data_IF_665031699893
#
_entry.id   IF_665031699893
#
_cell.length_a   1.000
_cell.length_b   1.000
_cell.length_c   1.000
_cell.angle_alpha   90.00
_cell.angle_beta   90.00
_cell.angle_gamma   90.00
#
_symmetry.space_group_name_H-M   'P 1'
#
loop_
_entity.id
_entity.type
_entity.pdbx_description
1 polymer ?
#
# COMPACT_ATOMS: atom_id res chain seq x y z
N UNK A 1 -12.82 -15.29 7.67
CA UNK A 1 -11.28 -15.03 7.35
C UNK A 1 -10.65 -14.95 8.12
N UNK A 2 -9.64 -16.12 8.02
CA UNK A 2 -8.38 -16.96 8.75
C UNK A 2 -8.08 -15.73 9.46
N UNK A 3 -7.61 -14.93 10.37
CA UNK A 3 -7.01 -13.85 11.30
C UNK A 3 -5.14 -14.38 10.89
N UNK A 4 -4.46 -13.35 10.36
CA UNK A 4 -3.07 -14.15 10.47
C UNK A 4 -2.95 -13.75 11.45
N UNK A 5 -1.95 -14.19 12.20
CA UNK A 5 -1.66 -14.43 13.58
C UNK A 5 -0.23 -13.26 13.67
N UNK A 6 0.52 -12.84 12.51
CA UNK A 6 1.34 -11.85 12.55
C UNK A 6 1.09 -10.26 12.43
N UNK A 7 -0.22 -10.54 11.39
CA UNK A 7 -0.86 -8.70 11.50
C UNK A 7 -1.45 -8.93 12.86
N UNK A 8 -2.46 -9.71 13.12
CA UNK A 8 -3.51 -9.57 14.38
C UNK A 8 -2.33 -9.15 15.44
N UNK A 9 -1.45 -9.74 15.87
CA UNK A 9 -0.47 -9.14 16.61
C UNK A 9 0.05 -8.20 17.10
N UNK A 10 0.85 -7.58 15.67
CA UNK A 10 0.76 -6.23 15.31
C UNK A 10 -0.17 -4.93 15.12
N UNK A 11 -1.14 -5.51 14.75
CA UNK A 11 -2.07 -4.24 14.71
C UNK A 11 -2.64 -3.87 16.36
N UNK A 12 -3.08 -4.99 17.13
CA UNK A 12 -3.38 -4.44 18.39
C UNK A 12 -2.08 -3.95 19.32
N UNK A 13 -1.18 -3.67 18.55
CA UNK A 13 -0.37 -3.02 19.24
C UNK A 13 0.58 -1.84 18.48
N UNK A 14 -0.38 -1.35 17.61
CA UNK A 14 -0.11 0.38 16.57
C UNK A 14 -1.34 0.57 16.79
N UNK A 15 -0.88 2.02 16.89
CA UNK A 15 -1.59 3.33 17.32
C UNK A 15 -1.31 3.11 15.79
N UNK A 16 -2.82 4.54 15.46
CA UNK A 16 -2.57 4.86 13.78
C UNK A 16 -2.69 6.95 14.63
N UNK A 17 -1.78 7.67 13.87
CA UNK A 17 -1.48 8.90 14.17
C UNK A 17 -2.10 9.54 12.73
N UNK A 18 -3.35 10.08 12.40
CA UNK A 18 -2.98 11.09 11.41
C UNK A 18 -2.44 11.89 11.41
N UNK A 19 -1.91 12.50 9.95
CA UNK A 19 -0.86 13.62 10.20
C UNK A 19 -1.88 14.38 8.48
N UNK A 20 -2.23 15.74 9.11
CA UNK A 20 -3.22 16.66 8.36
C UNK A 20 -2.41 17.47 7.17
N UNK A 21 -2.76 16.63 5.79
CA UNK A 21 -2.02 17.49 4.51
C UNK A 21 -2.83 18.55 4.14
N UNK A 22 -1.68 19.73 4.15
CA UNK A 22 -2.15 21.24 3.65
C UNK A 22 -1.92 21.21 2.29
N UNK A 23 -1.01 20.47 1.57
CA UNK A 23 -0.64 20.54 0.12
C UNK A 23 -0.51 19.01 -0.14
N UNK A 24 -0.47 18.71 -1.37
CA UNK A 24 -0.57 17.63 -1.93
C UNK A 24 1.12 17.97 -2.35
N UNK A 25 1.72 16.39 -2.70
CA UNK A 25 3.04 16.11 -3.71
C UNK A 25 2.42 15.94 -5.33
N UNK A 26 3.35 16.61 -6.05
CA UNK A 26 2.91 16.57 -7.36
C UNK A 26 1.92 15.37 -7.86
N UNK A 27 2.77 14.17 -7.75
CA UNK A 27 2.27 12.69 -8.47
C UNK A 27 0.82 12.58 -7.52
N UNK A 28 0.42 12.81 -6.17
CA UNK A 28 -0.68 12.48 -5.46
C UNK A 28 -2.10 12.69 -5.97
N UNK A 29 -2.74 11.19 -6.10
CA UNK A 29 -4.45 11.44 -6.67
C UNK A 29 -5.29 10.81 -5.79
N UNK A 30 -4.60 10.98 -4.44
CA UNK A 30 -5.90 10.76 -3.31
C UNK A 30 -7.07 11.19 -3.17
N UNK A 31 -7.19 12.93 -3.88
CA UNK A 31 -8.74 13.02 -3.94
C UNK A 31 -9.53 12.07 -5.15
N UNK A 32 -8.93 11.98 -6.04
CA UNK A 32 -9.41 10.76 -7.33
C UNK A 32 -9.51 9.22 -6.46
N UNK A 33 -9.03 9.29 -5.41
CA UNK A 33 -9.16 7.76 -5.16
C UNK A 33 -9.65 7.99 -3.76
N UNK A 34 -10.65 8.86 -3.26
CA UNK A 34 -11.65 8.93 -2.08
C UNK A 34 -10.93 9.08 -0.85
N UNK A 35 -9.18 8.87 -0.72
CA UNK A 35 -8.46 8.74 0.25
C UNK A 35 -7.57 9.76 1.25
N UNK A 36 -8.01 11.22 0.11
CA UNK A 36 -7.38 12.18 1.19
C UNK A 36 -8.31 12.48 2.77
N UNK A 37 -9.23 11.54 3.27
CA UNK A 37 -9.78 11.67 4.35
C UNK A 37 -9.93 10.37 5.28
N UNK A 38 -9.62 10.46 6.63
CA UNK A 38 -9.71 9.26 7.27
C UNK A 38 -10.51 9.54 8.24
N UNK A 39 -11.43 8.79 8.53
CA UNK A 39 -12.09 8.65 10.23
C UNK A 39 -11.38 7.36 11.26
N UNK A 40 -10.81 6.73 11.23
CA UNK A 40 -10.82 5.47 11.85
C UNK A 40 -8.89 5.55 12.57
N UNK A 41 -8.96 6.53 13.30
CA UNK A 41 -8.05 6.56 13.65
C UNK A 41 -7.80 7.08 15.60
N UNK A 42 -6.58 6.67 15.86
CA UNK A 42 -6.29 7.00 17.54
C UNK A 42 -6.03 8.43 17.84
N UNK A 43 -5.66 9.48 16.97
CA UNK A 43 -5.06 10.60 16.72
C UNK A 43 -5.18 10.85 15.71
N UNK A 44 -4.92 12.26 15.86
CA UNK A 44 -4.86 13.46 14.86
C UNK A 44 -3.68 14.07 14.94
N UNK A 45 -3.32 14.85 13.43
CA UNK A 45 -2.28 16.19 14.25
C UNK A 45 -2.14 17.14 12.39
N UNK A 46 -2.21 18.19 13.51
CA UNK A 46 -1.64 19.25 12.25
C UNK A 46 -0.44 20.06 12.78
N UNK A 47 0.53 20.00 11.81
CA UNK A 47 2.03 20.85 11.92
C UNK A 47 1.81 22.24 11.16
N UNK A 48 1.91 23.43 12.11
CA UNK A 48 1.89 24.49 11.33
C UNK A 48 3.17 25.38 12.01
N UNK A 49 3.93 25.44 11.00
CA UNK A 49 5.54 25.95 11.02
C UNK A 49 5.81 25.03 12.68
N UNK A 50 5.97 25.66 13.88
CA UNK A 50 6.89 25.36 15.25
C UNK A 50 5.20 25.06 16.00
N UNK A 51 3.85 24.81 15.48
CA UNK A 51 2.90 24.52 16.41
C UNK A 51 2.27 23.08 15.91
N UNK A 52 2.35 22.38 17.11
CA UNK A 52 1.64 21.27 16.45
C UNK A 52 -0.02 20.90 17.31
N UNK A 53 -1.24 20.95 16.37
CA UNK A 53 -2.19 20.94 16.86
C UNK A 53 -2.53 19.17 17.16
N UNK A 54 -3.10 18.96 17.99
CA UNK A 54 -3.61 17.47 18.36
C UNK A 54 -5.25 16.96 18.45
N UNK A 55 -5.68 16.18 17.85
CA UNK A 55 -6.73 16.04 18.50
C UNK A 55 -6.98 14.11 19.11
N UNK A 56 -7.12 13.75 20.16
CA UNK A 56 -6.50 12.43 21.10
C UNK A 56 -7.89 11.65 21.18
N UNK A 57 -8.00 10.76 20.75
CA UNK A 57 -9.07 9.54 21.10
C UNK A 57 -8.65 8.71 21.58
N UNK A 58 -7.86 8.02 21.70
CA UNK A 58 -6.83 7.19 22.54
C UNK A 58 -6.46 7.88 23.88
N UNK A 59 -7.01 6.81 24.74
CA UNK A 59 -6.87 7.60 26.41
C UNK A 59 -5.28 7.29 26.45
N UNK A 60 -4.25 6.06 25.88
CA UNK A 60 -3.53 6.10 26.59
C UNK A 60 -2.33 7.09 25.73
N UNK A 61 -2.84 8.13 24.74
CA UNK A 61 -1.70 9.55 24.09
C UNK A 61 -2.75 10.23 24.65
N UNK A 62 -3.37 10.42 25.56
CA UNK A 62 -3.73 11.96 26.19
C UNK A 62 -2.21 12.41 27.34
N UNK A 63 -1.23 11.71 27.40
CA UNK A 63 0.12 12.26 28.21
C UNK A 63 0.40 13.37 27.45
N UNK A 64 -0.11 13.33 26.29
CA UNK A 64 0.80 14.73 25.03
C UNK A 64 0.04 15.97 25.09
N UNK A 65 -1.25 15.94 26.11
CA UNK A 65 -2.27 16.83 26.12
C UNK A 65 -1.48 18.30 26.59
N UNK A 66 -1.55 19.55 26.26
CA UNK A 66 -1.24 20.58 26.11
C UNK A 66 -2.28 21.64 26.74
N UNK A 67 -2.33 23.22 25.98
CA UNK A 67 -3.07 23.57 25.94
C UNK A 67 -4.70 23.20 25.26
N UNK A 68 -5.54 23.38 25.37
CA UNK A 68 -6.63 23.27 24.78
C UNK A 68 -7.11 24.18 23.53
N UNK A 69 -7.74 23.63 22.05
CA UNK A 69 -7.70 24.90 21.36
C UNK A 69 -8.78 23.86 20.48
N UNK A 70 -9.87 24.70 19.73
CA UNK A 70 -10.36 24.15 18.63
C UNK A 70 -9.46 23.26 17.57
N UNK A 71 -10.17 22.13 16.99
CA UNK A 71 -8.85 21.26 16.34
C UNK A 71 -10.16 21.22 15.04
N UNK A 72 -9.36 20.95 14.04
CA UNK A 72 -10.13 20.73 12.59
C UNK A 72 -8.90 19.90 11.74
N UNK A 73 -9.04 18.87 11.26
CA UNK A 73 -7.89 18.22 10.37
C UNK A 73 -7.40 18.65 9.42
N UNK A 74 -6.50 19.26 8.70
CA UNK A 74 -6.15 19.89 7.13
C UNK A 74 -6.51 18.75 6.57
N UNK A 75 -6.90 18.87 5.24
CA UNK A 75 -6.93 17.58 4.37
C UNK A 75 -7.16 18.40 3.24
N UNK A 76 -6.18 17.63 2.06
CA UNK A 76 -6.19 18.62 0.60
C UNK A 76 -7.59 18.07 0.01
N UNK A 77 -8.05 19.36 -0.68
CA UNK A 77 -8.97 19.14 -1.45
C UNK A 77 -9.23 18.67 -2.87
N UNK A 78 -8.09 19.01 -3.32
CA UNK A 78 -7.68 19.29 -4.79
C UNK A 78 -5.88 18.38 -4.96
N UNK A 79 -5.72 17.43 -5.90
CA UNK A 79 -4.52 17.48 -6.54
C UNK A 79 -3.95 17.79 -7.30
N UNK A 80 -2.75 18.14 -8.03
CA UNK A 80 -2.43 18.59 -8.72
C UNK A 80 -2.55 17.47 -10.11
N UNK A 81 -2.18 16.44 -10.11
CA UNK A 81 -2.72 14.93 -10.82
C UNK A 81 -4.25 14.21 -10.78
N UNK A 82 -5.17 14.40 -11.25
CA UNK A 82 -6.31 13.68 -11.52
C UNK A 82 -6.69 12.19 -12.15
N UNK A 83 -6.95 11.46 -11.52
CA UNK A 83 -7.37 10.12 -11.92
C UNK A 83 -8.31 9.84 -11.93
N UNK A 84 -9.16 9.04 -13.47
CA UNK A 84 -10.34 9.31 -13.58
C UNK A 84 -10.72 7.36 -13.71
N UNK A 85 -11.53 6.80 -12.65
CA UNK A 85 -11.45 5.62 -12.71
C UNK A 85 -12.73 5.08 -13.14
N UNK A 86 -12.76 3.92 -14.06
CA UNK A 86 -13.92 3.53 -14.58
C UNK A 86 -14.90 2.57 -13.31
N UNK A 87 -16.13 2.87 -13.65
CA UNK A 87 -17.07 2.59 -12.37
C UNK A 87 -17.00 1.15 -12.74
N UNK A 88 -16.84 0.55 -13.84
CA UNK A 88 -16.64 -0.92 -14.27
C UNK A 88 -15.68 -1.29 -15.33
N UNK A 89 -14.77 -2.14 -14.72
CA UNK A 89 -13.64 -2.73 -15.64
C UNK A 89 -14.17 -3.72 -16.58
N UNK A 90 -13.85 -3.86 -17.80
CA UNK A 90 -14.34 -4.77 -18.75
C UNK A 90 -12.83 -5.87 -18.38
N UNK A 91 -12.81 -6.79 -17.82
CA UNK A 91 -11.42 -7.28 -17.47
C UNK A 91 -11.11 -8.14 -18.32
N UNK A 92 -11.78 -9.10 -18.79
CA UNK A 92 -11.55 -9.32 -20.50
C UNK A 92 -10.75 -8.61 -21.42
N UNK A 93 -10.89 -7.59 -21.56
CA UNK A 93 -10.82 -6.25 -22.76
C UNK A 93 -9.39 -6.27 -22.10
N UNK A 94 -9.29 -5.71 -20.63
CA UNK A 94 -8.46 -4.70 -19.96
C UNK A 94 -7.06 -6.06 -19.78
N UNK A 95 -7.29 -7.21 -19.25
CA UNK A 95 -6.38 -8.49 -19.11
C UNK A 95 -5.59 -8.57 -20.61
N UNK A 96 -6.12 -8.43 -21.57
CA UNK A 96 -5.66 -8.26 -22.88
C UNK A 96 -5.07 -7.49 -23.94
N UNK A 97 -4.97 -6.39 -23.34
CA UNK A 97 -5.24 -4.98 -23.68
C UNK A 97 -3.70 -4.35 -24.07
N UNK A 98 -3.03 -4.16 -25.31
CA UNK A 98 -1.58 -4.18 -25.72
C UNK A 98 -1.12 -3.36 -24.73
N UNK A 99 -1.69 -2.42 -24.25
CA UNK A 99 -0.52 -1.12 -23.14
C UNK A 99 0.02 -1.97 -21.99
N UNK A 100 0.25 -3.29 -21.71
CA UNK A 100 0.62 -3.96 -21.24
C UNK A 100 1.91 -4.90 -21.63
N UNK A 101 2.09 -4.86 -22.92
CA UNK A 101 3.03 -5.04 -23.44
C UNK A 101 4.34 -3.70 -23.52
N UNK A 102 3.87 -2.50 -23.44
CA UNK A 102 5.14 -1.99 -23.41
C UNK A 102 5.78 -1.79 -22.16
N UNK A 103 5.20 -2.13 -20.73
CA UNK A 103 5.85 -2.91 -19.90
C UNK A 103 6.87 -3.95 -19.81
N UNK A 104 6.91 -4.51 -20.86
CA UNK A 104 8.32 -5.72 -21.09
C UNK A 104 9.48 -5.08 -21.48
N UNK A 105 9.37 -4.06 -22.23
CA UNK A 105 10.50 -2.96 -22.00
C UNK A 105 10.95 -1.92 -21.49
N UNK A 106 10.18 -1.55 -20.79
CA UNK A 106 9.94 -0.15 -19.93
C UNK A 106 10.39 -0.67 -18.54
N UNK A 107 10.27 -1.71 -17.68
CA UNK A 107 10.03 -2.22 -16.48
C UNK A 107 11.20 -3.39 -16.47
N UNK A 108 12.57 -2.86 -15.17
CA UNK A 108 13.37 -3.39 -15.44
C UNK A 108 13.27 -4.31 -14.04
N UNK A 109 11.87 -4.89 -13.53
CA UNK A 109 11.76 -5.70 -12.52
C UNK A 109 12.39 -5.17 -11.38
N UNK A 110 12.53 -3.96 -10.72
CA UNK A 110 13.23 -3.92 -9.46
C UNK A 110 12.61 -3.61 -8.72
N UNK A 111 10.97 -3.96 -8.38
CA UNK A 111 9.91 -4.18 -7.42
C UNK A 111 9.85 -2.44 -6.48
N UNK A 112 10.66 -1.87 -6.73
CA UNK A 112 10.68 -0.40 -6.30
C UNK A 112 9.06 0.38 -6.18
N UNK A 113 8.08 0.07 -7.43
CA UNK A 113 6.64 0.37 -7.48
C UNK A 113 5.77 -0.41 -5.93
N UNK A 114 6.45 -1.36 -5.94
CA UNK A 114 5.98 -2.37 -4.49
C UNK A 114 6.04 -2.17 -3.22
N UNK A 115 7.79 -1.99 -3.20
CA UNK A 115 8.22 -1.62 -1.89
C UNK A 115 7.80 -0.04 -1.20
N UNK A 116 7.59 0.78 -2.18
CA UNK A 116 7.70 2.25 -1.94
C UNK A 116 6.01 2.34 -1.31
N UNK A 117 5.06 1.10 -1.88
CA UNK A 117 3.67 1.78 -2.04
C UNK A 117 2.99 0.87 -0.30
N UNK A 118 1.92 1.90 0.36
CA UNK A 118 1.68 1.65 1.52
C UNK A 118 0.79 0.43 1.64
N UNK A 119 0.70 0.00 0.91
CA UNK A 119 -0.95 -0.72 0.20
C UNK A 119 -0.37 -2.13 0.16
N UNK A 120 1.10 -2.58 -0.48
CA UNK A 120 1.48 -3.82 -0.64
C UNK A 120 2.38 -4.54 0.13
N UNK A 121 1.42 -5.58 0.52
CA UNK A 121 1.55 -6.14 1.71
C UNK A 121 2.08 -8.04 1.27
N UNK A 122 2.66 -8.26 -0.27
CA UNK A 122 3.70 -9.46 -0.65
C UNK A 122 4.80 -9.30 0.20
N UNK A 123 4.96 -11.40 0.26
CA UNK A 123 5.80 -11.50 1.21
C UNK A 123 5.86 -13.03 0.27
N UNK A 124 7.24 -13.64 0.99
CA UNK A 124 8.12 -14.79 0.58
C UNK A 124 8.11 -15.77 1.80
N UNK A 125 8.00 -16.45 1.88
CA UNK A 125 8.23 -17.88 3.46
C UNK A 125 9.95 -18.21 2.48
N UNK A 126 10.94 -17.73 3.58
CA UNK A 126 12.16 -18.30 3.46
C UNK A 126 12.65 -19.84 4.94
N UNK A 127 12.99 -20.39 4.15
CA UNK A 127 13.51 -21.62 5.30
C UNK A 127 14.87 -21.22 5.75
N UNK A 128 15.33 -21.06 6.51
CA UNK A 128 17.08 -20.91 7.12
C UNK A 128 17.52 -21.39 8.10
N UNK A 129 18.19 -22.78 7.37
CA UNK A 129 19.02 -23.60 8.49
C UNK A 129 20.19 -23.24 9.16
N UNK A 130 20.07 -23.37 10.59
CA UNK A 130 21.03 -23.23 11.22
C UNK A 130 22.52 -23.71 11.03
N UNK A 131 23.47 -22.91 10.91
CA UNK A 131 25.31 -23.65 10.76
C UNK A 131 25.21 -24.52 12.00
N UNK A 132 25.09 -24.32 13.17
CA UNK A 132 25.52 -24.67 14.26
C UNK A 132 24.83 -26.40 14.74
N UNK A 133 23.17 -25.96 14.15
CA UNK A 133 22.81 -27.05 14.59
C UNK A 133 21.72 -27.72 13.31
N UNK A 134 22.52 -28.58 12.46
CA UNK A 134 21.73 -29.08 10.90
C UNK A 134 19.86 -29.63 11.26
N UNK A 135 19.57 -29.59 12.28
CA UNK A 135 18.34 -30.25 12.62
C UNK A 135 17.31 -29.10 13.29
N UNK A 136 18.21 -27.75 13.08
CA UNK A 136 17.00 -26.53 13.75
C UNK A 136 17.41 -25.57 13.10
N UNK A 137 16.29 -24.87 12.55
CA UNK A 137 16.20 -24.02 11.22
C UNK A 137 14.68 -23.02 11.85
N UNK A 138 14.86 -21.84 11.57
CA UNK A 138 13.29 -21.11 11.10
C UNK A 138 12.72 -20.94 9.81
N UNK A 139 11.41 -20.75 10.04
CA UNK A 139 10.68 -20.34 8.91
C UNK A 139 10.49 -18.87 8.53
N UNK A 140 10.90 -18.23 7.97
CA UNK A 140 11.07 -16.56 8.22
C UNK A 140 10.10 -15.86 7.05
N UNK A 141 8.93 -15.09 7.50
CA UNK A 141 8.26 -13.85 6.48
C UNK A 141 8.58 -13.05 5.99
N UNK A 142 9.29 -12.68 4.60
CA UNK A 142 10.47 -11.83 4.29
C UNK A 142 9.40 -11.14 3.15
N UNK A 143 9.86 -9.53 3.24
CA UNK A 143 9.11 -8.81 2.45
C UNK A 143 9.49 -9.10 0.76
N UNK A 144 8.17 -8.66 -0.03
CA UNK A 144 8.24 -9.37 -1.19
C UNK A 144 8.30 -8.50 -2.75
N UNK A 145 7.93 -8.51 -3.90
CA UNK A 145 7.25 -7.66 -4.57
C UNK A 145 6.89 -9.17 -5.69
N UNK A 146 5.68 -8.51 -6.20
CA UNK A 146 4.85 -9.61 -7.44
C UNK A 146 5.68 -8.97 -8.61
N UNK A 147 6.59 -7.67 -8.66
CA UNK A 147 7.76 -6.95 -9.60
C UNK A 147 8.12 -7.64 -10.06
N UNK A 148 9.18 -8.82 -9.00
CA UNK A 148 10.56 -9.17 -9.15
C UNK A 148 10.31 -10.62 -9.47
N UNK A 149 11.53 -10.66 -10.16
CA UNK A 149 11.29 -12.25 -11.27
C UNK A 149 11.58 -13.20 -9.90
N UNK A 150 11.07 -14.60 -10.26
CA UNK A 150 11.10 -15.77 -9.14
C UNK A 150 9.78 -15.68 -7.94
N UNK A 151 8.60 -14.26 -7.86
CA UNK A 151 7.91 -14.39 -6.91
C UNK A 151 6.55 -15.19 -7.20
N UNK A 152 6.54 -15.03 -8.64
CA UNK A 152 4.95 -16.19 -8.67
C UNK A 152 5.97 -17.68 -9.66
N UNK A 153 6.94 -18.10 -9.04
CA UNK A 153 7.50 -19.51 -9.21
C UNK A 153 6.71 -20.40 -8.14
N UNK A 154 6.23 -21.82 -8.91
CA UNK A 154 5.82 -22.54 -8.23
C UNK A 154 7.21 -24.03 -8.11
N UNK A 155 6.55 -24.87 -7.59
CA UNK A 155 7.47 -26.32 -7.63
C UNK A 155 7.47 -26.36 -9.19
N UNK A 156 8.66 -27.26 -9.32
CA UNK A 156 9.04 -27.53 -10.59
C UNK A 156 9.78 -26.48 -11.58
N UNK A 157 9.63 -25.08 -11.03
CA UNK A 157 10.14 -23.84 -12.37
C UNK A 157 9.30 -23.31 -12.99
N UNK A 158 7.72 -23.94 -13.08
CA UNK A 158 7.25 -22.92 -13.87
C UNK A 158 6.71 -21.67 -13.28
N UNK A 159 6.57 -20.39 -13.95
CA UNK A 159 5.95 -19.28 -13.43
C UNK A 159 4.61 -18.23 -14.00
N UNK A 160 3.74 -18.29 -13.46
CA UNK A 160 2.58 -17.98 -14.11
C UNK A 160 2.57 -16.42 -15.00
N UNK A 161 3.76 -15.64 -14.00
CA UNK A 161 3.55 -14.36 -14.96
C UNK A 161 5.69 -14.23 -15.17
N UNK A 162 5.39 -14.47 -16.48
CA UNK A 162 6.70 -14.30 -16.57
C UNK A 162 7.50 -12.96 -17.35
N UNK A 163 6.62 -12.40 -18.00
CA UNK A 163 6.69 -11.04 -18.93
C UNK A 163 6.65 -9.86 -17.43
N UNK A 164 7.38 -9.27 -17.86
CA UNK A 164 6.99 -7.75 -16.86
C UNK A 164 5.70 -6.62 -17.14
N UNK A 165 5.00 -6.78 -18.30
CA UNK A 165 3.76 -6.50 -18.91
C UNK A 165 2.76 -7.26 -17.95
N UNK A 166 3.22 -8.73 -17.72
CA UNK A 166 1.96 -9.69 -17.27
C UNK A 166 1.68 -9.14 -15.51
N UNK A 167 2.87 -8.93 -15.07
CA UNK A 167 3.47 -8.24 -13.52
C UNK A 167 2.53 -7.23 -13.74
N UNK A 168 2.85 -6.15 -13.94
CA UNK A 168 2.42 -4.77 -14.24
C UNK A 168 0.89 -4.97 -14.12
N UNK A 169 0.15 -5.48 -14.96
CA UNK A 169 -1.17 -5.69 -15.31
C UNK A 169 -1.79 -6.25 -14.04
N UNK A 170 -1.32 -7.18 -13.44
CA UNK A 170 -1.50 -7.71 -12.42
C UNK A 170 -1.53 -6.84 -11.06
N UNK A 171 -0.31 -6.58 -10.80
CA UNK A 171 -0.58 -5.06 -9.80
C UNK A 171 -1.48 -4.25 -10.05
N UNK A 172 -1.52 -3.57 -10.90
CA UNK A 172 -2.99 -2.75 -11.53
C UNK A 172 -4.18 -3.18 -11.25
N UNK A 173 -4.29 -4.00 -12.19
CA UNK A 173 -5.75 -4.39 -11.79
C UNK A 173 -5.96 -5.01 -10.53
N UNK A 174 -5.39 -5.20 -9.52
CA UNK A 174 -5.44 -5.81 -8.03
C UNK A 174 -5.89 -5.19 -7.51
N UNK A 175 -5.32 -3.49 -7.46
CA UNK A 175 -5.20 -3.00 -6.97
C UNK A 175 -6.60 -1.72 -7.10
N UNK A 176 -6.88 -1.78 -8.16
CA UNK A 176 -8.39 -1.07 -8.62
C UNK A 176 -9.69 -1.69 -8.87
N UNK A 177 -9.37 -3.04 -9.32
CA UNK A 177 -10.81 -3.71 -9.70
C UNK A 177 -10.71 -4.87 -8.91
N UNK A 178 -9.92 -5.96 -8.77
CA UNK A 178 -9.90 -7.26 -7.98
C UNK A 178 -10.03 -6.94 -6.13
N UNK A 179 -9.43 -6.06 -5.89
CA UNK A 179 -9.90 -5.41 -4.21
C UNK A 179 -11.16 -4.20 -4.43
N UNK A 180 -11.18 -3.78 -5.03
CA UNK A 180 -12.96 -3.07 -4.86
C UNK A 180 -13.63 -4.04 -5.25
N UNK A 181 -13.60 -4.93 -6.19
CA UNK A 181 -14.97 -6.16 -6.35
C UNK A 181 -14.94 -6.90 -5.13
N UNK A 182 -13.86 -6.96 -4.11
CA UNK A 182 -13.75 -7.64 -3.27
C UNK A 182 -14.23 -7.34 -1.59
N UNK A 183 -14.17 -6.03 -2.23
CA UNK A 183 -14.02 -4.84 -0.53
C UNK A 183 -14.72 -3.75 -0.26
N UNK A 184 -15.39 -3.28 -1.66
CA UNK A 184 -16.02 -1.99 -1.60
C UNK A 184 -15.22 -1.28 -1.91
N UNK A 185 -13.90 -1.12 -1.86
CA UNK A 185 -13.26 0.40 -1.75
C UNK A 185 -12.00 -0.36 -2.96
N UNK A 186 -10.93 0.59 -3.46
CA UNK A 186 -9.68 0.71 -4.13
C UNK A 186 -8.33 0.70 -3.38
N UNK A 187 -7.40 -0.30 -3.33
CA UNK A 187 -6.31 -0.51 -2.95
C UNK A 187 -5.75 0.33 -3.15
N UNK A 188 -5.84 0.71 -3.88
CA UNK A 188 -4.52 2.10 -4.53
C UNK A 188 -5.05 3.48 -3.62
N UNK A 189 -4.32 3.87 -2.67
CA UNK A 189 -4.79 5.24 -1.74
C UNK A 189 -3.83 6.70 -2.19
N UNK A 190 -4.04 6.57 -3.86
CA UNK A 190 -3.32 7.70 -4.73
C UNK A 190 -2.40 8.29 -3.55
N UNK A 191 -1.41 8.09 -3.17
CA UNK A 191 0.01 8.31 -3.01
C UNK A 191 0.96 8.51 -3.65
N UNK A 192 1.17 8.75 -5.26
CA UNK A 192 2.13 8.70 -6.10
C UNK A 192 3.70 8.25 -5.87
N UNK A 193 3.97 7.75 -4.63
CA UNK A 193 5.12 7.01 -4.42
C UNK A 193 5.57 6.11 -5.64
N UNK A 194 5.09 5.55 -6.09
CA UNK A 194 5.50 4.59 -7.06
C UNK A 194 5.93 5.10 -8.49
N UNK A 195 4.97 6.15 -8.58
CA UNK A 195 5.59 7.08 -10.26
C UNK A 195 6.83 8.05 -9.16
N UNK A 196 6.89 8.35 -8.52
CA UNK A 196 8.25 9.07 -8.16
C UNK A 196 9.59 7.84 -8.27
N UNK A 197 9.56 6.93 -8.13
CA UNK A 197 10.78 5.62 -8.33
C UNK A 197 10.95 5.30 -9.95
#
# INVERSE_FOLDING_TARGET
ASNDFFYTRTRKRTKFVVVGCTKSFRNCFCVSMGTNKADNYDAAMNIRGNEIQLELRDDDLKVFLGREVDFDIDYVSKNDFEVELPDKVDFMYMQNHKMWDEYDTRCIACGRCNYSCPTCTCFSMQDIHYKENKNMGERRRVWASCQVDGYTNIAGGHSFRVKHGQRMRFKTLHKIHDYRKRFGENMCVGCGRCDDM
#
